data_IF_590656182975
#
_entry.id   IF_590656182975
#
_cell.length_a   1.000
_cell.length_b   1.000
_cell.length_c   1.000
_cell.angle_alpha   90.00
_cell.angle_beta   90.00
_cell.angle_gamma   90.00
#
_symmetry.space_group_name_H-M   'P 1'
#
loop_
_entity.id
_entity.type
_entity.pdbx_description
1 polymer ?
#
# COMPACT_ATOMS: atom_id res chain seq x y z
N UNK A 1 0.05 -10.49 28.98
CA UNK A 1 -0.64 -9.54 29.12
C UNK A 1 -0.51 -8.40 29.85
N UNK A 2 1.50 -8.03 29.49
CA UNK A 2 2.20 -7.10 30.59
C UNK A 2 2.87 -5.50 30.22
N UNK A 3 1.98 -5.29 29.10
CA UNK A 3 2.33 -4.03 28.72
C UNK A 3 1.97 -2.74 29.05
N UNK A 4 0.06 -3.13 29.61
CA UNK A 4 -0.66 -1.70 29.89
C UNK A 4 -0.87 -1.17 29.34
N UNK A 5 -0.62 -1.71 27.97
CA UNK A 5 -2.10 -0.79 26.57
C UNK A 5 -3.24 -1.42 26.72
N UNK A 6 -4.25 -0.35 26.84
CA UNK A 6 -5.48 -0.71 26.87
C UNK A 6 -5.80 -1.77 25.26
N UNK A 7 -7.01 -2.75 25.65
CA UNK A 7 -7.11 -3.79 24.27
C UNK A 7 -8.45 -4.36 24.53
N UNK A 8 -9.16 -4.57 23.30
CA UNK A 8 -10.33 -5.14 23.34
C UNK A 8 -9.92 -6.64 22.71
N UNK A 9 -10.31 -7.81 23.49
CA UNK A 9 -10.57 -9.22 22.70
C UNK A 9 -11.83 -9.08 21.74
N UNK A 10 -11.70 -9.35 20.93
CA UNK A 10 -13.05 -10.16 20.30
C UNK A 10 -13.40 -11.32 19.43
N UNK A 11 -14.92 -12.05 19.86
CA UNK A 11 -14.56 -13.22 19.47
C UNK A 11 -14.71 -13.32 17.74
N UNK A 12 -14.21 -14.26 17.21
CA UNK A 12 -14.27 -14.84 15.67
C UNK A 12 -15.41 -14.40 14.81
N UNK A 13 -16.15 -15.81 15.42
CA UNK A 13 -17.67 -15.51 14.87
C UNK A 13 -18.53 -14.03 15.05
N UNK A 14 -18.17 -12.86 15.99
CA UNK A 14 -18.27 -11.37 15.73
C UNK A 14 -17.73 -10.92 14.68
N UNK A 15 -16.83 -10.78 14.09
CA UNK A 15 -16.23 -10.62 12.70
C UNK A 15 -16.91 -10.99 11.53
N UNK A 16 -17.11 -12.63 11.74
CA UNK A 16 -17.84 -13.34 10.67
C UNK A 16 -19.41 -12.77 10.99
N UNK A 17 -19.84 -12.47 11.79
CA UNK A 17 -21.49 -11.97 11.26
C UNK A 17 -21.30 -10.61 11.12
N UNK A 18 -20.55 -10.00 11.30
CA UNK A 18 -20.01 -8.77 10.89
C UNK A 18 -19.72 -8.70 9.37
N UNK A 19 -18.67 -9.32 8.82
CA UNK A 19 -19.03 -9.47 7.32
C UNK A 19 -20.10 -9.67 6.56
N UNK A 20 -21.09 -10.75 7.32
CA UNK A 20 -22.28 -10.99 6.74
C UNK A 20 -23.35 -9.60 6.68
N UNK A 21 -23.33 -9.18 7.51
CA UNK A 21 -24.06 -8.11 7.70
C UNK A 21 -23.67 -6.70 6.96
N UNK A 22 -22.39 -6.94 6.53
CA UNK A 22 -21.83 -5.94 5.72
C UNK A 22 -21.82 -6.57 4.13
N UNK A 23 -22.56 -7.54 3.53
CA UNK A 23 -22.93 -8.31 2.69
C UNK A 23 -21.32 -8.38 1.63
N UNK A 24 -20.69 -8.11 2.68
CA UNK A 24 -19.15 -8.60 1.70
C UNK A 24 -18.86 -10.13 1.53
N UNK A 25 -18.77 -10.72 -0.03
CA UNK A 25 -18.67 -11.65 -0.30
C UNK A 25 -17.30 -11.98 -1.29
N UNK A 26 -17.28 -11.00 -1.51
CA UNK A 26 -15.51 -11.80 -1.13
C UNK A 26 -14.48 -11.80 -0.62
N UNK A 27 -13.71 -12.24 -0.74
CA UNK A 27 -12.43 -12.83 0.64
C UNK A 27 -11.08 -12.70 -0.56
N UNK A 28 -10.47 -11.73 -0.38
CA UNK A 28 -8.89 -11.25 -0.95
C UNK A 28 -8.63 -10.80 0.84
N UNK A 29 -7.36 -10.81 1.15
CA UNK A 29 -6.24 -9.78 2.01
C UNK A 29 -6.41 -8.73 2.14
N UNK A 30 -6.64 -7.90 1.38
CA UNK A 30 -6.82 -6.47 1.33
C UNK A 30 -8.41 -6.36 2.06
N UNK A 31 -9.36 -6.66 1.24
CA UNK A 31 -10.75 -6.95 1.28
C UNK A 31 -11.30 -7.45 3.41
N UNK A 32 -10.35 -8.98 3.43
CA UNK A 32 -10.43 -8.84 4.74
C UNK A 32 -9.84 -8.33 6.15
N UNK A 33 -8.91 -7.46 5.58
CA UNK A 33 -7.83 -6.51 5.93
C UNK A 33 -8.82 -5.42 6.38
N UNK A 34 -9.18 -4.73 5.45
CA UNK A 34 -10.50 -3.97 5.62
C UNK A 34 -11.34 -4.18 6.52
N UNK A 35 -12.50 -5.33 6.16
CA UNK A 35 -13.17 -5.47 7.01
C UNK A 35 -13.04 -5.72 8.91
N UNK A 36 -11.61 -6.27 9.20
CA UNK A 36 -11.76 -6.21 10.32
C UNK A 36 -11.20 -4.97 10.87
N UNK A 37 -10.52 -4.16 9.86
CA UNK A 37 -10.71 -2.52 10.65
C UNK A 37 -11.63 -2.01 11.13
N UNK A 38 -12.38 -2.02 10.08
CA UNK A 38 -14.32 -0.88 9.78
C UNK A 38 -14.28 -1.71 10.92
N UNK A 39 -14.44 -3.27 11.56
CA UNK A 39 -15.28 -3.68 12.63
C UNK A 39 -14.15 -3.53 13.76
N UNK A 40 -13.20 -3.27 13.89
CA UNK A 40 -12.01 -3.06 15.60
C UNK A 40 -12.32 -1.41 15.64
N UNK A 41 -12.63 -0.84 14.41
CA UNK A 41 -12.96 1.24 14.33
C UNK A 41 -14.62 1.02 15.42
N UNK A 42 -15.49 0.59 14.94
CA UNK A 42 -16.99 0.30 15.40
C UNK A 42 -16.88 -0.59 17.02
N UNK A 43 -16.19 -1.46 17.08
CA UNK A 43 -15.90 -1.87 18.51
C UNK A 43 -15.40 -0.88 19.31
N UNK A 44 -14.31 -0.48 19.13
CA UNK A 44 -13.16 0.51 20.08
C UNK A 44 -14.07 1.81 20.18
N UNK A 45 -14.54 2.37 19.48
CA UNK A 45 -15.52 3.49 19.81
C UNK A 45 -16.48 3.53 20.49
N UNK A 46 -17.18 2.02 20.23
CA UNK A 46 -18.35 1.69 21.89
C UNK A 46 -17.88 1.85 22.93
N UNK A 47 -16.70 1.42 23.51
CA UNK A 47 -15.69 1.04 24.17
C UNK A 47 -15.26 2.12 24.82
N UNK A 48 -14.84 3.03 23.69
CA UNK A 48 -14.32 4.63 24.44
C UNK A 48 -12.87 4.37 24.25
N UNK A 49 -12.29 3.54 23.55
CA UNK A 49 -10.91 3.03 23.60
C UNK A 49 -10.62 3.75 21.93
N UNK A 50 -9.40 4.66 21.99
CA UNK A 50 -9.01 4.80 20.56
C UNK A 50 -7.81 4.63 19.83
N UNK A 51 -7.76 4.60 18.83
CA UNK A 51 -6.57 3.41 17.91
C UNK A 51 -5.30 4.64 18.64
N UNK A 52 -4.50 3.85 19.34
CA UNK A 52 -3.04 4.65 19.41
C UNK A 52 -2.55 4.97 17.80
N UNK A 53 -2.71 6.73 17.86
CA UNK A 53 -2.01 7.19 16.85
C UNK A 53 -1.00 7.57 16.81
N UNK A 54 0.54 6.91 16.18
CA UNK A 54 1.77 7.32 16.98
C UNK A 54 2.46 8.72 15.47
N UNK A 55 2.95 9.69 15.90
CA UNK A 55 3.61 10.70 15.28
C UNK A 55 2.43 11.68 14.71
N UNK A 56 3.23 12.26 13.99
CA UNK A 56 2.21 13.40 12.97
C UNK A 56 0.68 13.28 11.68
N UNK A 57 -0.49 13.13 12.69
CA UNK A 57 -1.36 13.11 12.14
C UNK A 57 -1.72 13.54 10.40
N UNK A 58 -1.48 15.08 10.68
CA UNK A 58 -1.71 15.56 9.24
C UNK A 58 -0.47 15.55 8.45
N UNK A 59 0.53 15.32 8.56
CA UNK A 59 1.73 14.48 8.02
C UNK A 59 1.24 13.12 7.45
N UNK A 60 0.65 12.22 8.03
CA UNK A 60 0.20 10.90 7.24
C UNK A 60 -0.87 11.12 6.46
N UNK A 61 -1.83 12.09 6.69
CA UNK A 61 -2.82 12.32 5.94
C UNK A 61 -2.67 12.97 4.67
N UNK A 62 -1.56 14.01 4.52
CA UNK A 62 -0.99 14.50 3.38
C UNK A 62 0.04 13.42 2.38
N UNK A 63 0.20 12.41 3.56
CA UNK A 63 1.22 11.64 2.44
C UNK A 63 0.13 10.69 1.73
N UNK A 64 -1.09 9.78 2.32
CA UNK A 64 -1.96 9.37 2.25
C UNK A 64 -2.77 9.55 0.68
N UNK A 65 -2.84 11.27 1.15
CA UNK A 65 -3.77 12.35 0.22
C UNK A 65 -2.59 11.76 -1.46
N UNK A 66 -1.66 12.54 -1.20
CA UNK A 66 -0.47 12.30 -1.93
C UNK A 66 -0.91 10.77 -2.98
N UNK A 67 -0.58 9.59 -2.05
CA UNK A 67 -1.07 8.68 -2.66
C UNK A 67 -2.44 8.37 -3.80
N UNK A 68 -3.50 9.21 -2.89
CA UNK A 68 -4.92 8.99 -3.78
C UNK A 68 -4.71 9.94 -5.03
N UNK A 69 -3.78 10.66 -5.29
CA UNK A 69 -3.64 12.03 -6.35
C UNK A 69 -3.08 10.98 -7.38
N UNK A 70 -1.37 10.14 -6.94
CA UNK A 70 -0.86 9.50 -7.82
C UNK A 70 -1.58 8.32 -8.66
N UNK A 71 -2.80 7.97 -7.61
CA UNK A 71 -3.42 6.71 -8.22
C UNK A 71 -4.72 6.97 -8.99
N UNK A 72 -5.07 8.38 -8.93
CA UNK A 72 -6.06 9.19 -9.97
C UNK A 72 -4.98 9.51 -11.27
N UNK A 73 -4.10 10.12 -11.28
CA UNK A 73 -3.26 10.66 -12.45
C UNK A 73 -3.02 8.85 -13.14
N UNK A 74 -2.96 8.22 -12.74
CA UNK A 74 -2.13 6.84 -13.28
C UNK A 74 -3.53 6.39 -14.51
N UNK A 75 -4.53 6.79 -13.06
CA UNK A 75 -5.96 6.18 -13.94
C UNK A 75 -6.52 7.41 -15.27
N UNK A 76 -6.41 8.43 -15.12
CA UNK A 76 -6.37 9.29 -16.45
C UNK A 76 -5.39 9.25 -16.82
N UNK A 77 -4.32 8.74 -16.82
CA UNK A 77 -2.97 8.10 -17.97
C UNK A 77 -3.77 7.54 -19.05
N UNK A 78 -3.85 6.30 -18.35
CA UNK A 78 -4.39 5.01 -18.68
C UNK A 78 -5.87 5.33 -19.93
N UNK A 79 -6.55 6.55 -19.23
CA UNK A 79 -7.60 6.94 -20.31
C UNK A 79 -7.26 7.60 -21.17
N UNK A 80 -6.13 8.07 -21.02
CA UNK A 80 -5.84 9.11 -22.19
C UNK A 80 -5.06 8.57 -23.50
N UNK A 81 -4.14 7.36 -23.02
CA UNK A 81 -4.07 6.36 -24.17
C UNK A 81 -4.75 5.76 -24.89
N UNK A 82 -6.22 5.46 -24.36
CA UNK A 82 -7.12 4.63 -25.60
C UNK A 82 -8.12 5.97 -26.34
N UNK A 83 -7.68 7.53 -25.50
CA UNK A 83 -8.44 8.18 -26.50
C UNK A 83 -8.39 8.84 -27.46
N UNK A 84 -9.02 8.34 -28.66
CA UNK A 84 -8.91 9.05 -29.64
C UNK A 84 -9.84 10.46 -30.69
N UNK A 85 -10.31 10.87 -29.81
CA UNK A 85 -10.99 12.13 -29.96
C UNK A 85 -10.49 12.96 -29.96
N UNK A 86 -10.24 14.33 -30.47
CA UNK A 86 -9.62 15.65 -29.77
C UNK A 86 -10.15 16.41 -28.50
N UNK A 87 -11.64 16.35 -28.59
CA UNK A 87 -12.11 16.76 -27.42
C UNK A 87 -12.00 15.92 -26.15
N UNK A 88 -12.20 15.06 -26.09
CA UNK A 88 -11.30 13.86 -24.86
C UNK A 88 -10.22 14.23 -24.62
N UNK A 89 -9.43 13.81 -25.48
CA UNK A 89 -7.73 14.01 -25.09
C UNK A 89 -7.68 15.35 -24.47
N UNK A 90 -8.23 16.47 -25.07
CA UNK A 90 -8.07 17.89 -24.12
C UNK A 90 -8.82 17.88 -22.99
N UNK A 91 -10.01 17.43 -22.93
CA UNK A 91 -10.61 17.22 -21.81
C UNK A 91 -9.45 16.45 -20.64
N UNK A 92 -9.20 15.27 -20.98
CA UNK A 92 -8.23 14.60 -19.97
C UNK A 92 -6.93 15.10 -20.03
N UNK A 93 -6.40 16.41 -20.60
CA UNK A 93 -5.21 16.41 -20.66
C UNK A 93 -5.06 17.93 -19.29
N UNK A 94 -6.28 18.59 -19.27
CA UNK A 94 -6.88 19.81 -18.39
C UNK A 94 -6.97 18.76 -16.75
N UNK A 95 -7.49 17.53 -17.03
CA UNK A 95 -7.76 17.26 -15.38
C UNK A 95 -6.13 16.44 -15.44
N UNK A 96 -5.62 15.71 -16.11
CA UNK A 96 -3.98 15.94 -15.57
C UNK A 96 -3.26 16.90 -14.92
N UNK A 97 -3.09 17.79 -15.89
CA UNK A 97 -2.46 19.02 -15.52
C UNK A 97 -2.90 20.12 -13.64
N UNK A 98 -4.13 19.70 -13.86
CA UNK A 98 -4.64 20.18 -12.68
C UNK A 98 -4.61 18.80 -10.97
N UNK A 99 -4.21 17.55 -11.58
CA UNK A 99 -3.98 16.64 -10.55
C UNK A 99 -2.37 16.89 -10.24
N UNK A 100 -1.00 16.69 -11.81
CA UNK A 100 -0.10 17.30 -11.53
C UNK A 100 0.14 18.55 -10.50
N UNK A 101 -0.26 19.32 -10.30
CA UNK A 101 -0.42 20.91 -9.80
C UNK A 101 -0.45 20.41 -8.35
N UNK A 102 -1.47 19.82 -7.99
CA UNK A 102 -2.25 19.46 -6.60
C UNK A 102 -1.17 18.17 -6.19
N UNK A 103 -0.95 17.70 -6.66
CA UNK A 103 0.48 16.51 -6.57
C UNK A 103 1.87 17.51 -5.84
N UNK A 104 2.28 18.46 -6.58
CA UNK A 104 3.67 19.38 -6.35
C UNK A 104 3.22 19.90 -5.33
N UNK A 105 2.10 20.49 -5.07
CA UNK A 105 1.54 21.78 -4.00
C UNK A 105 1.35 20.69 -2.70
N UNK A 106 0.87 19.21 -3.23
CA UNK A 106 1.06 18.70 -1.49
C UNK A 106 2.72 18.09 -1.27
N UNK A 107 3.57 17.63 -2.34
CA UNK A 107 5.16 17.28 -2.22
C UNK A 107 5.53 18.63 -1.70
N UNK A 108 5.07 19.90 -1.35
CA UNK A 108 6.15 20.74 -1.01
C UNK A 108 5.39 21.33 0.22
N UNK A 109 4.35 20.75 0.62
CA UNK A 109 3.60 21.31 2.28
C UNK A 109 4.02 20.06 2.73
N UNK A 110 4.66 18.90 2.00
CA UNK A 110 4.86 17.83 3.12
C UNK A 110 6.33 18.17 3.31
N UNK A 111 7.01 18.45 2.32
CA UNK A 111 8.71 18.93 2.44
C UNK A 111 8.86 19.85 3.52
N UNK A 112 8.05 21.22 3.56
CA UNK A 112 7.89 21.93 4.89
C UNK A 112 7.92 21.77 5.90
N UNK A 113 6.99 21.37 5.99
CA UNK A 113 6.39 20.28 6.97
C UNK A 113 7.38 19.28 8.27
N UNK A 114 8.32 18.24 7.13
CA UNK A 114 9.56 17.23 7.60
C UNK A 114 10.16 19.06 7.98
N UNK A 115 10.61 19.85 7.26
CA UNK A 115 11.62 20.82 7.97
C UNK A 115 11.45 21.39 8.66
N UNK A 116 10.06 21.73 9.01
CA UNK A 116 9.83 22.51 10.38
C UNK A 116 9.80 22.03 11.47
N UNK A 117 9.91 20.67 11.73
CA UNK A 117 10.05 19.88 12.54
C UNK A 117 11.90 19.33 12.65
N UNK A 118 12.55 19.60 13.48
CA UNK A 118 13.94 19.03 13.62
C UNK A 118 14.53 17.69 13.90
N UNK A 119 13.88 16.98 14.60
CA UNK A 119 13.88 15.09 14.64
C UNK A 119 13.21 14.56 13.07
N UNK A 120 12.16 14.99 12.54
CA UNK A 120 11.51 14.46 11.13
C UNK A 120 12.56 15.02 10.25
N UNK A 121 12.97 16.20 10.04
CA UNK A 121 14.18 16.57 9.30
C UNK A 121 15.57 15.96 9.74
N UNK A 122 16.31 15.62 10.65
CA UNK A 122 16.86 14.96 11.29
C UNK A 122 17.01 13.16 10.46
N UNK A 123 15.91 12.80 10.89
CA UNK A 123 15.30 11.52 9.93
C UNK A 123 15.70 11.57 9.05
N UNK A 124 15.11 12.60 7.96
CA UNK A 124 15.36 12.99 6.46
C UNK A 124 16.60 12.56 5.71
N UNK A 125 17.45 13.23 6.42
CA UNK A 125 19.14 13.48 6.42
C UNK A 125 19.51 12.70 6.41
N UNK A 126 19.37 11.50 7.60
CA UNK A 126 19.86 9.91 7.72
C UNK A 126 19.46 9.01 6.24
N UNK A 127 18.06 9.35 6.30
CA UNK A 127 17.56 8.62 4.95
C UNK A 127 17.75 9.04 3.83
N UNK A 128 18.05 10.11 3.47
CA UNK A 128 18.65 10.87 2.41
C UNK A 128 20.34 10.20 1.91
N UNK A 129 20.76 9.75 2.87
CA UNK A 129 22.07 9.23 2.71
C UNK A 129 22.10 7.53 2.13
N UNK A 130 20.94 6.85 2.14
CA UNK A 130 21.27 5.86 1.58
C UNK A 130 20.94 5.90 0.52
N UNK A 131 21.52 4.88 -0.55
CA UNK A 131 21.58 5.25 -1.78
C UNK A 131 20.40 4.56 -2.52
N UNK A 132 19.69 5.19 -3.42
CA UNK A 132 18.12 5.01 -4.22
C UNK A 132 16.85 5.46 -3.84
N UNK A 133 17.35 6.08 -2.30
CA UNK A 133 16.47 6.36 -1.07
C UNK A 133 16.04 7.89 -1.78
N UNK A 134 15.02 8.35 -2.81
CA UNK A 134 14.35 9.22 -3.13
C UNK A 134 13.57 10.03 -2.11
N UNK A 135 13.39 11.51 -2.73
CA UNK A 135 12.90 12.41 -1.61
C UNK A 135 11.08 11.67 -1.17
N UNK A 136 10.88 11.57 -2.53
CA UNK A 136 9.31 11.07 -2.30
C UNK A 136 9.10 9.06 -1.32
N UNK A 137 10.26 9.28 -1.42
CA UNK A 137 10.57 7.62 -0.60
C UNK A 137 10.55 7.97 0.92
N UNK A 138 11.21 9.29 1.04
CA UNK A 138 11.41 9.36 2.34
C UNK A 138 10.50 10.20 2.98
N UNK A 139 9.47 11.21 2.56
CA UNK A 139 8.24 11.66 2.46
C UNK A 139 7.45 10.56 2.68
N UNK A 140 6.87 9.19 2.19
CA UNK A 140 6.45 8.42 2.47
C UNK A 140 6.75 7.11 3.80
N UNK A 141 8.21 7.17 3.77
CA UNK A 141 8.23 6.33 4.86
C UNK A 141 8.29 7.21 6.40
N UNK A 142 8.43 8.36 6.63
CA UNK A 142 8.28 9.31 7.56
C UNK A 142 6.57 9.49 7.85
N UNK A 143 6.43 9.84 6.72
CA UNK A 143 4.82 10.42 7.09
C UNK A 143 3.63 8.60 7.31
N UNK A 144 4.25 7.91 6.98
CA UNK A 144 3.69 6.52 7.00
C UNK A 144 3.96 5.17 8.11
N UNK A 145 5.18 5.88 9.08
CA UNK A 145 6.15 5.01 9.65
C UNK A 145 6.72 5.81 10.65
N UNK A 146 5.77 6.42 11.55
CA UNK A 146 6.46 7.19 12.67
C UNK A 146 7.42 6.26 13.66
N UNK A 147 7.56 5.08 13.56
CA UNK A 147 8.09 4.09 14.40
C UNK A 147 9.56 3.67 14.07
N UNK A 148 9.87 4.54 12.79
CA UNK A 148 11.13 4.36 11.86
C UNK A 148 12.16 4.84 12.71
N UNK A 149 13.36 4.44 12.73
CA UNK A 149 14.31 4.47 13.99
C UNK A 149 14.27 4.49 15.59
N UNK A 150 13.62 3.95 15.94
CA UNK A 150 12.97 3.29 17.30
C UNK A 150 13.26 1.93 17.49
N UNK A 151 12.45 1.17 16.28
CA UNK A 151 11.80 -0.13 15.84
C UNK A 151 13.54 -0.85 14.99
N UNK A 152 13.19 -2.33 15.31
CA UNK A 152 14.80 -3.12 14.24
C UNK A 152 13.83 -3.03 13.09
N UNK A 153 14.90 -3.15 11.95
CA UNK A 153 14.49 -3.55 10.02
C UNK A 153 13.40 -4.97 10.52
N UNK A 154 13.60 -5.76 11.45
CA UNK A 154 12.83 -6.83 11.25
C UNK A 154 11.38 -6.60 12.07
N UNK A 155 11.04 -5.53 13.01
CA UNK A 155 9.85 -5.28 13.44
C UNK A 155 9.30 -4.15 12.61
N UNK A 156 10.50 -3.48 11.27
CA UNK A 156 9.30 -2.36 10.72
C UNK A 156 9.23 -3.36 9.53
N UNK A 157 10.03 -4.18 9.45
CA UNK A 157 9.84 -5.52 7.79
C UNK A 157 8.26 -6.01 8.35
N UNK A 158 8.06 -6.29 9.60
CA UNK A 158 6.65 -7.14 9.50
C UNK A 158 5.69 -6.00 10.07
N UNK A 159 5.88 -4.99 10.69
CA UNK A 159 4.91 -3.72 10.43
C UNK A 159 4.23 -3.60 8.93
N UNK A 160 5.38 -3.35 8.22
CA UNK A 160 4.81 -3.02 6.80
C UNK A 160 4.51 -4.22 6.01
N UNK A 161 4.10 -5.53 6.60
CA UNK A 161 3.85 -6.95 5.92
C UNK A 161 4.72 -7.08 4.90
N UNK A 162 6.77 -6.88 4.89
CA UNK A 162 7.32 -6.94 4.13
C UNK A 162 7.80 -8.82 4.70
N UNK A 163 7.79 -8.91 6.02
CA UNK A 163 8.77 -9.71 6.64
C UNK A 163 7.86 -11.51 6.09
N UNK A 164 8.44 -12.18 5.47
CA UNK A 164 7.71 -13.73 5.54
C UNK A 164 7.66 -14.09 6.50
N UNK A 165 6.52 -14.76 7.12
CA UNK A 165 6.33 -15.87 8.34
C UNK A 165 6.48 -16.70 8.08
N UNK A 166 7.44 -17.59 8.67
CA UNK A 166 7.25 -19.41 8.25
C UNK A 166 6.00 -19.31 9.56
N UNK A 167 5.54 -20.96 8.88
CA UNK A 167 3.80 -21.14 9.24
C UNK A 167 3.74 -22.58 9.80
N UNK A 168 4.47 -21.70 11.24
CA UNK A 168 4.30 -22.59 12.42
C UNK A 168 2.78 -23.26 12.74
N UNK A 169 2.06 -22.02 12.82
CA UNK A 169 0.73 -22.08 13.35
C UNK A 169 -0.64 -23.11 12.91
N UNK A 170 -0.17 -24.29 12.58
CA UNK A 170 -1.06 -24.79 11.52
C UNK A 170 -1.05 -26.31 11.16
N UNK A 171 -1.46 -26.91 12.57
CA UNK A 171 -2.10 -28.82 12.16
C UNK A 171 -3.57 -28.55 11.14
N UNK A 172 -2.64 -28.37 9.78
CA UNK A 172 -4.00 -28.33 8.82
C UNK A 172 -3.45 -29.63 7.58
N UNK A 173 -4.19 -30.64 7.43
CA UNK A 173 -3.57 -31.82 7.20
C UNK A 173 -2.67 -32.21 6.01
N UNK A 174 -2.11 -32.94 6.08
CA UNK A 174 -0.65 -33.53 4.98
C UNK A 174 -0.27 -32.69 3.68
N UNK A 175 0.44 -31.45 3.69
CA UNK A 175 1.08 -31.33 2.96
C UNK A 175 2.45 -30.27 3.43
N UNK A 176 3.88 -30.57 2.07
CA UNK A 176 4.59 -30.24 2.71
C UNK A 176 4.62 -28.37 2.56
N UNK A 177 5.64 -28.19 3.17
CA UNK A 177 5.94 -26.57 3.73
C UNK A 177 6.15 -25.66 2.75
N UNK A 178 4.80 -25.35 1.80
CA UNK A 178 4.78 -24.10 1.18
C UNK A 178 5.84 -23.09 1.35
N UNK A 179 7.19 -22.81 1.11
CA UNK A 179 8.08 -21.25 0.98
C UNK A 179 7.29 -20.95 -0.40
N UNK A 180 6.23 -19.47 -0.03
CA UNK A 180 5.60 -18.77 -1.03
C UNK A 180 6.65 -17.75 -1.14
N UNK A 181 7.62 -18.54 -2.38
CA UNK A 181 8.60 -17.63 -3.03
C UNK A 181 7.56 -16.84 -4.37
N UNK A 182 7.55 -15.61 -4.58
CA UNK A 182 6.97 -15.19 -5.24
C UNK A 182 7.63 -15.56 -6.82
N UNK A 183 6.95 -16.38 -7.30
CA UNK A 183 7.96 -16.63 -8.61
C UNK A 183 7.19 -15.47 -9.53
N UNK A 184 8.74 -14.82 -10.25
CA UNK A 184 8.67 -13.63 -11.20
C UNK A 184 7.67 -14.93 -12.60
N UNK A 185 6.28 -14.06 -13.00
CA UNK A 185 6.39 -13.78 -14.12
C UNK A 185 7.36 -14.44 -15.06
N UNK A 186 7.30 -15.30 -15.58
CA UNK A 186 8.58 -15.89 -16.81
C UNK A 186 7.39 -16.73 -17.62
N UNK A 187 6.98 -16.56 -18.56
CA UNK A 187 6.09 -16.98 -19.90
C UNK A 187 5.13 -15.84 -20.16
N UNK A 188 6.30 -14.92 -21.06
CA UNK A 188 5.65 -14.03 -22.18
C UNK A 188 6.14 -14.88 -23.22
N UNK A 189 5.39 -14.90 -24.59
CA UNK A 189 5.71 -15.75 -25.52
C UNK A 189 5.27 -16.71 -25.88
N UNK A 190 4.24 -17.55 -26.39
CA UNK A 190 4.55 -18.77 -26.87
C UNK A 190 3.15 -18.38 -28.16
N UNK A 191 3.78 -17.67 -29.29
CA UNK A 191 3.21 -18.05 -30.68
C UNK A 191 4.33 -18.61 -31.48
N UNK A 192 4.88 -20.09 -31.88
CA UNK A 192 5.00 -20.50 -33.32
C UNK A 192 4.33 -19.85 -34.30
N UNK A 193 4.76 -18.95 -35.17
CA UNK A 193 4.21 -19.28 -36.73
C UNK A 193 4.71 -19.73 -37.69
N UNK A 194 3.62 -20.07 -38.40
CA UNK A 194 4.34 -21.40 -39.82
C UNK A 194 5.32 -21.14 -40.33
N UNK A 195 5.43 -22.53 -40.69
CA UNK A 195 6.83 -22.61 -41.67
C UNK A 195 5.79 -23.02 -43.13
N UNK A 196 7.24 -22.47 -44.06
CA UNK A 196 6.38 -22.97 -45.82
C UNK A 196 7.31 -23.66 -45.88
N UNK A 197 6.71 -24.57 -46.17
CA UNK A 197 7.07 -26.00 -46.99
C UNK A 197 8.38 -26.18 -48.32
N UNK A 198 9.56 -26.57 -48.56
CA UNK A 198 10.46 -26.58 -48.99
C UNK A 198 10.45 -27.64 -50.14
N UNK A 199 10.22 -27.65 -51.41
CA UNK A 199 9.81 -28.61 -51.90
C UNK A 199 11.24 -28.76 -53.10
N UNK A 200 12.27 -29.88 -52.89
CA UNK A 200 12.84 -30.34 -53.50
C UNK A 200 12.92 -30.50 -55.12
N UNK A 201 13.76 -30.04 -56.04
CA UNK A 201 13.68 -30.65 -57.35
C UNK A 201 15.07 -29.79 -58.13
N UNK A 202 16.10 -30.57 -58.14
CA UNK A 202 17.49 -30.84 -58.79
C UNK A 202 18.38 -29.66 -58.91
#
# INVERSE_FOLDING_TARGET
MEAGVPFARVHPNEVAAFRARRGVKAKTDRIDARLIADFAALELDGRGLKPLVEGDGVLRELVARRRQLVDALHAERCRAALAESRPVRDSLAAVMAALEAALAGLETEIAARIAADPDLAAMARRLASLKGVGPVTIMTLIGALPELGRLTGKEIASLVGLAPRTRDSGRTGAGPPQATAARTCAACCSTPHAAPSATISR
#
